data_IF_602243935393
#
_entry.id   IF_602243935393
#
_cell.length_a   1.000
_cell.length_b   1.000
_cell.length_c   1.000
_cell.angle_alpha   90.00
_cell.angle_beta   90.00
_cell.angle_gamma   90.00
#
_symmetry.space_group_name_H-M   'P 1'
#
loop_
_entity.id
_entity.type
_entity.pdbx_description
1 polymer ?
#
# COMPACT_ATOMS: atom_id res chain seq x y z
N UNK A 1 4.47 16.59 -13.38
CA UNK A 1 3.56 17.16 -13.23
C UNK A 1 2.22 15.90 -12.71
N UNK A 2 1.38 16.29 -11.38
CA UNK A 2 0.23 15.51 -11.33
C UNK A 2 -0.74 15.09 -12.40
N UNK A 3 -1.41 14.75 -12.50
CA UNK A 3 -2.49 14.67 -12.97
C UNK A 3 -3.79 14.63 -12.38
N UNK A 4 -3.78 16.56 -11.85
CA UNK A 4 -5.23 16.61 -10.99
C UNK A 4 -6.81 16.14 -11.44
N UNK A 5 -6.53 16.34 -13.16
CA UNK A 5 -7.67 16.26 -13.74
C UNK A 5 -8.50 14.72 -13.43
N UNK A 6 -7.64 13.63 -13.60
CA UNK A 6 -7.98 12.35 -13.32
C UNK A 6 -8.66 11.92 -11.75
N UNK A 7 -7.76 12.56 -10.89
CA UNK A 7 -8.31 12.19 -9.75
C UNK A 7 -9.66 13.03 -9.52
N UNK A 8 -9.82 14.41 -9.71
CA UNK A 8 -11.39 15.16 -9.55
C UNK A 8 -12.26 14.40 -10.76
N UNK A 9 -11.84 14.18 -11.46
CA UNK A 9 -13.20 13.71 -12.36
C UNK A 9 -13.34 12.26 -12.06
N UNK A 10 -12.72 11.65 -11.26
CA UNK A 10 -13.20 10.04 -10.42
C UNK A 10 -14.00 10.77 -9.49
N UNK A 11 -13.37 11.56 -8.55
CA UNK A 11 -13.81 12.05 -7.11
C UNK A 11 -15.41 12.51 -7.57
N UNK A 12 -15.47 13.03 -8.27
CA UNK A 12 -17.26 13.62 -9.09
C UNK A 12 -18.23 12.46 -9.67
N UNK A 13 -17.23 11.70 -10.38
CA UNK A 13 -18.03 10.46 -11.08
C UNK A 13 -18.65 9.56 -9.59
N UNK A 14 -18.16 9.21 -8.63
CA UNK A 14 -18.40 8.84 -7.15
C UNK A 14 -19.50 9.02 -6.29
N UNK A 15 -19.48 10.60 -6.87
CA UNK A 15 -20.91 10.77 -5.88
C UNK A 15 -22.47 10.96 -6.12
N UNK A 16 -23.13 10.03 -5.26
CA UNK A 16 -24.35 9.91 -5.35
C UNK A 16 -25.21 10.95 -6.66
N UNK A 17 -25.34 12.33 -6.39
CA UNK A 17 -25.74 13.26 -6.71
C UNK A 17 -24.51 14.46 -7.24
N UNK A 18 -24.73 14.62 -9.07
CA UNK A 18 -23.66 15.57 -8.96
C UNK A 18 -23.74 16.99 -9.53
N UNK A 19 -24.62 17.42 -8.55
CA UNK A 19 -25.21 18.95 -8.90
C UNK A 19 -24.06 19.37 -8.63
N UNK A 20 -24.27 20.97 -9.09
CA UNK A 20 -22.99 22.21 -8.99
C UNK A 20 -22.34 22.38 -7.41
N UNK A 21 -23.32 22.11 -6.40
CA UNK A 21 -23.02 21.81 -4.50
C UNK A 21 -22.17 20.69 -4.42
N UNK A 22 -22.22 19.97 -4.92
CA UNK A 22 -22.12 18.76 -4.36
C UNK A 22 -20.45 18.53 -5.04
N UNK A 23 -19.85 19.17 -6.41
CA UNK A 23 -19.31 19.19 -7.37
C UNK A 23 -18.15 20.35 -6.56
N UNK A 24 -18.90 21.47 -6.39
CA UNK A 24 -17.97 22.62 -5.51
C UNK A 24 -17.40 22.46 -4.19
N UNK A 25 -18.51 21.32 -3.58
CA UNK A 25 -17.59 20.84 -2.22
C UNK A 25 -16.52 19.97 -2.14
N UNK A 26 -16.22 19.03 -3.52
CA UNK A 26 -14.86 18.55 -3.80
C UNK A 26 -14.07 18.83 -3.99
N UNK A 27 -13.82 20.60 -4.81
CA UNK A 27 -12.95 21.26 -5.21
C UNK A 27 -12.51 21.95 -4.17
N UNK A 28 -13.48 22.51 -3.20
CA UNK A 28 -12.95 23.05 -1.93
C UNK A 28 -11.98 22.01 -0.90
N UNK A 29 -12.16 20.96 -1.11
CA UNK A 29 -11.57 19.88 -0.23
C UNK A 29 -10.56 19.89 -1.15
N UNK A 30 -10.60 19.48 -1.95
CA UNK A 30 -9.01 19.23 -3.33
C UNK A 30 -8.15 20.70 -3.17
N UNK A 31 -8.63 21.67 -3.05
CA UNK A 31 -7.72 22.86 -2.90
C UNK A 31 -7.39 22.58 -1.27
N UNK A 32 -8.14 22.86 -0.41
CA UNK A 32 -7.38 22.67 0.96
C UNK A 32 -6.44 21.63 1.59
N UNK A 33 -6.39 20.03 0.97
CA UNK A 33 -5.46 18.94 0.68
C UNK A 33 -4.44 19.59 0.55
N UNK A 34 -4.56 20.34 -0.75
CA UNK A 34 -3.01 20.44 -2.06
C UNK A 34 -2.50 20.87 -1.23
N UNK A 35 -2.82 22.53 -0.53
CA UNK A 35 -2.05 23.67 0.46
C UNK A 35 -1.49 23.07 1.70
N UNK A 36 -2.24 22.02 2.57
CA UNK A 36 -1.85 21.31 3.37
C UNK A 36 -1.13 20.41 3.57
N UNK A 37 -1.00 19.51 2.37
CA UNK A 37 0.03 18.76 1.50
C UNK A 37 1.61 19.41 1.42
N UNK A 38 1.24 20.45 0.75
CA UNK A 38 2.50 21.30 0.13
C UNK A 38 3.37 21.95 1.77
N UNK A 39 2.69 22.28 1.92
CA UNK A 39 3.43 23.02 3.93
C UNK A 39 3.76 22.16 4.92
N UNK A 40 2.99 20.78 4.40
CA UNK A 40 3.66 19.82 5.33
C UNK A 40 5.38 19.18 5.11
N UNK A 41 5.89 19.28 3.93
CA UNK A 41 6.91 18.77 3.41
C UNK A 41 8.06 19.99 3.96
N UNK A 42 9.01 19.40 4.44
CA UNK A 42 10.20 19.70 5.07
C UNK A 42 11.72 19.22 3.84
N UNK A 43 11.99 19.85 3.49
CA UNK A 43 12.26 21.12 3.48
C UNK A 43 10.72 22.04 3.30
N UNK A 44 11.13 23.30 3.38
CA UNK A 44 9.34 23.78 3.00
C UNK A 44 9.61 24.49 1.33
N UNK A 45 9.01 24.23 0.83
CA UNK A 45 8.45 24.16 -0.47
C UNK A 45 8.38 25.66 -1.40
N UNK A 46 9.20 26.05 -2.16
CA UNK A 46 9.53 27.60 -2.31
C UNK A 46 7.87 28.00 -2.34
N UNK A 47 7.36 29.36 -2.35
CA UNK A 47 5.77 29.92 -2.59
C UNK A 47 5.43 29.85 -3.82
N UNK A 48 6.69 29.85 -4.89
CA UNK A 48 6.07 29.61 -6.12
C UNK A 48 6.22 28.49 -6.78
N UNK A 49 6.57 27.41 -6.29
CA UNK A 49 6.17 26.29 -6.56
C UNK A 49 4.19 25.77 -5.96
N UNK A 50 4.59 26.40 -4.84
CA UNK A 50 3.23 25.68 -4.03
C UNK A 50 1.93 26.84 -5.17
N UNK A 51 2.12 28.10 -6.01
CA UNK A 51 1.68 28.50 -6.51
C UNK A 51 1.21 28.51 -8.01
N UNK A 52 2.52 27.90 -8.09
CA UNK A 52 2.19 26.87 -9.50
C UNK A 52 1.27 25.71 -9.28
N UNK A 53 1.68 25.05 -8.69
CA UNK A 53 0.51 23.91 -8.49
C UNK A 53 -0.61 23.86 -8.26
N UNK A 54 -0.73 25.27 -7.17
CA UNK A 54 -2.42 25.75 -7.29
C UNK A 54 -3.32 26.15 -8.57
N UNK A 55 -2.32 26.67 -9.41
CA UNK A 55 -2.91 27.15 -10.60
C UNK A 55 -3.04 25.59 -11.46
N UNK A 56 -2.26 24.71 -11.66
CA UNK A 56 -2.50 23.43 -12.25
C UNK A 56 -3.65 22.85 -11.81
N UNK A 57 -4.17 23.00 -10.39
CA UNK A 57 -5.14 22.11 -9.62
C UNK A 57 -6.52 22.78 -10.24
N UNK A 58 -6.66 24.44 -10.39
CA UNK A 58 -7.42 25.32 -10.81
C UNK A 58 -8.03 25.03 -12.36
N UNK A 59 -7.15 24.94 -13.17
CA UNK A 59 -6.83 24.49 -14.80
C UNK A 59 -8.11 23.39 -15.09
N UNK A 60 -7.25 22.53 -13.73
CA UNK A 60 -7.77 21.02 -14.19
C UNK A 60 -9.54 20.84 -13.46
N UNK A 61 -9.83 22.12 -12.95
CA UNK A 61 -11.44 22.19 -11.99
C UNK A 61 -12.16 22.85 -13.72
N UNK A 62 -11.58 23.65 -13.76
CA UNK A 62 -12.36 24.52 -14.73
C UNK A 62 -12.53 23.99 -15.99
N UNK A 63 -11.14 23.01 -16.33
CA UNK A 63 -11.83 22.13 -17.52
C UNK A 63 -13.24 21.14 -17.37
N UNK A 64 -12.56 20.58 -16.23
CA UNK A 64 -13.93 19.51 -15.61
C UNK A 64 -15.26 20.00 -15.50
N UNK A 65 -15.65 21.74 -15.27
CA UNK A 65 -16.69 22.10 -15.04
C UNK A 65 -17.13 22.64 -16.93
N UNK A 66 -16.34 22.88 -17.45
CA UNK A 66 -17.01 23.00 -18.65
C UNK A 66 -17.33 21.58 -19.72
N UNK A 67 -16.75 20.72 -19.28
CA UNK A 67 -17.07 19.41 -19.75
C UNK A 67 -18.63 18.46 -18.84
N UNK A 68 -18.64 19.18 -17.49
CA UNK A 68 -19.66 18.80 -16.66
C UNK A 68 -20.90 19.86 -17.20
N UNK A 69 -21.00 21.05 -18.04
CA UNK A 69 -21.95 21.92 -18.48
C UNK A 69 -22.19 21.81 -19.52
N UNK A 70 -21.47 20.90 -20.54
CA UNK A 70 -21.91 20.56 -21.54
C UNK A 70 -22.61 19.06 -21.99
N UNK A 71 -22.31 18.94 -21.06
CA UNK A 71 -23.10 16.80 -20.74
C UNK A 71 -24.70 17.28 -20.32
N UNK A 72 -25.48 18.23 -19.78
CA UNK A 72 -26.71 18.65 -19.13
C UNK A 72 -26.95 19.61 -20.34
N UNK A 73 -26.59 20.20 -21.66
CA UNK A 73 -27.73 20.72 -22.52
C UNK A 73 -28.71 19.86 -22.95
N UNK A 74 -30.58 20.30 -22.74
CA UNK A 74 -31.10 18.99 -23.44
C UNK A 74 -31.69 19.32 -24.89
N UNK A 75 -31.30 18.26 -25.79
CA UNK A 75 -32.02 18.20 -26.95
C UNK A 75 -33.40 18.59 -27.25
N UNK A 76 -33.43 19.61 -27.63
CA UNK A 76 -35.04 19.65 -27.98
C UNK A 76 -35.52 18.96 -28.62
N UNK A 77 -36.29 17.58 -28.21
CA UNK A 77 -37.16 16.75 -29.06
C UNK A 77 -38.18 17.22 -29.31
N UNK A 78 -38.84 17.47 -30.44
CA UNK A 78 -40.35 16.89 -31.15
C UNK A 78 -40.70 17.86 -31.97
N UNK A 79 -41.31 17.45 -33.21
CA UNK A 79 -42.03 17.94 -34.24
C UNK A 79 -42.22 17.76 -35.96
N UNK A 80 -42.17 16.28 -35.90
CA UNK A 80 -42.70 16.06 -37.29
C UNK A 80 -42.66 16.35 -38.56
N UNK A 81 -42.54 15.68 -40.09
CA UNK A 81 -42.25 15.15 -41.23
C UNK A 81 -42.36 16.24 -42.37
N UNK A 82 -41.62 16.21 -43.17
CA UNK A 82 -42.17 15.94 -44.51
C UNK A 82 -40.79 15.67 -45.22
N UNK A 83 -41.22 14.57 -46.46
CA UNK A 83 -40.50 14.30 -47.11
C UNK A 83 -41.14 14.87 -48.76
N UNK A 84 -41.07 15.07 -49.74
CA UNK A 84 -39.66 15.17 -50.83
C UNK A 84 -39.88 16.33 -52.22
N UNK A 85 -38.76 17.08 -52.15
CA UNK A 85 -38.86 17.33 -53.48
C UNK A 85 -37.31 17.87 -54.13
N UNK A 86 -36.59 17.57 -55.14
CA UNK A 86 -35.56 18.39 -55.82
C UNK A 86 -36.23 19.89 -57.04
N UNK A 87 -35.52 20.38 -57.30
CA UNK A 87 -34.08 19.85 -57.83
C UNK A 87 -33.03 21.22 -58.45
N UNK A 88 -31.72 20.44 -59.04
CA UNK A 88 -31.06 22.09 -59.46
C UNK A 88 -31.03 23.21 -58.77
N UNK A 89 -29.16 23.95 -58.59
CA UNK A 89 -28.15 23.50 -59.96
C UNK A 89 -27.07 24.01 -59.45
N UNK A 90 -25.68 23.73 -60.30
CA UNK A 90 -24.31 24.46 -60.69
C UNK A 90 -23.90 24.28 -59.34
N UNK A 91 -22.34 23.79 -59.55
CA UNK A 91 -21.04 24.62 -59.66
C UNK A 91 -20.32 24.74 -58.47
N UNK A 92 -19.14 23.86 -58.36
CA UNK A 92 -17.76 23.39 -59.57
C UNK A 92 -16.88 22.99 -59.08
N UNK A 93 -16.13 21.93 -59.86
CA UNK A 93 -14.86 22.14 -59.58
C UNK A 93 -14.19 20.77 -58.43
N UNK A 94 -14.14 19.75 -58.82
CA UNK A 94 -12.86 18.48 -58.25
C UNK A 94 -12.29 19.12 -59.22
N UNK A 95 -10.41 18.54 -58.27
CA UNK A 95 -9.24 17.97 -58.77
C UNK A 95 -8.96 16.61 -58.16
N UNK A 96 -9.26 15.58 -58.83
CA UNK A 96 -8.59 14.31 -58.39
C UNK A 96 -7.21 13.75 -58.02
N UNK A 97 -6.83 13.11 -57.49
CA UNK A 97 -6.11 11.50 -57.31
C UNK A 97 -5.27 11.13 -56.83
N UNK A 98 -4.84 9.55 -56.57
CA UNK A 98 -5.83 8.70 -56.99
C UNK A 98 -5.78 7.36 -55.80
N UNK A 99 -6.17 6.34 -55.78
CA UNK A 99 -6.16 5.20 -54.87
C UNK A 99 -5.70 3.92 -55.50
N UNK A 100 -4.98 3.31 -55.83
CA UNK A 100 -4.97 2.26 -56.34
C UNK A 100 -5.28 1.03 -55.16
N UNK A 101 -5.66 0.18 -55.68
CA UNK A 101 -6.27 -0.89 -55.09
C UNK A 101 -5.13 -2.14 -54.78
N UNK A 102 -4.85 -2.84 -53.63
CA UNK A 102 -3.99 -4.05 -53.78
C UNK A 102 -5.11 -5.02 -53.21
N UNK A 103 -4.73 -6.01 -53.79
CA UNK A 103 -5.28 -7.16 -53.82
C UNK A 103 -5.26 -8.60 -52.19
N UNK A 104 -6.32 -9.02 -52.06
CA UNK A 104 -6.07 -10.23 -50.88
C UNK A 104 -5.14 -11.15 -51.40
N UNK A 105 -4.19 -11.90 -50.33
CA UNK A 105 -4.02 -13.62 -50.80
C UNK A 105 -3.91 -14.22 -49.52
N UNK A 106 -4.91 -14.73 -49.69
CA UNK A 106 -4.36 -16.08 -48.32
C UNK A 106 -3.09 -16.67 -47.82
N UNK A 107 -2.12 -16.99 -46.72
CA UNK A 107 -1.81 -18.17 -46.14
C UNK A 107 -1.54 -18.40 -44.75
N UNK A 108 -2.41 -19.18 -44.35
CA UNK A 108 -1.43 -20.05 -43.32
C UNK A 108 -0.99 -21.06 -43.26
N UNK A 109 -0.37 -21.78 -42.31
CA UNK A 109 -0.15 -21.79 -40.89
C UNK A 109 1.58 -22.44 -40.38
N UNK A 110 1.70 -22.16 -39.62
CA UNK A 110 2.52 -22.95 -38.93
C UNK A 110 3.82 -22.28 -37.72
N UNK A 111 3.71 -22.22 -36.17
CA UNK A 111 5.08 -21.77 -35.16
C UNK A 111 4.66 -20.86 -34.39
N UNK A 112 5.05 -21.76 -33.04
CA UNK A 112 4.49 -21.21 -31.62
C UNK A 112 5.33 -20.05 -31.58
N UNK A 113 4.69 -18.89 -31.06
CA UNK A 113 5.76 -17.38 -30.55
C UNK A 113 5.07 -17.64 -29.17
N UNK A 114 6.05 -17.38 -28.38
CA UNK A 114 6.24 -16.85 -27.34
C UNK A 114 4.88 -17.15 -26.23
N UNK A 115 4.94 -17.76 -25.44
CA UNK A 115 4.37 -17.51 -23.54
C UNK A 115 4.80 -16.19 -22.74
N UNK A 116 3.77 -15.21 -22.73
CA UNK A 116 3.97 -14.35 -22.11
C UNK A 116 4.86 -14.12 -20.91
N UNK A 117 5.87 -13.58 -20.18
CA UNK A 117 6.02 -13.78 -19.02
C UNK A 117 4.91 -13.88 -17.65
N UNK A 118 4.07 -13.26 -18.52
CA UNK A 118 2.96 -13.00 -17.01
C UNK A 118 2.11 -13.94 -17.24
N UNK A 119 2.37 -15.01 -18.06
CA UNK A 119 1.62 -16.69 -18.39
C UNK A 119 2.70 -17.71 -17.51
N UNK A 120 3.63 -17.73 -17.69
CA UNK A 120 4.59 -18.32 -16.84
C UNK A 120 4.77 -18.14 -15.03
N UNK A 121 4.38 -16.68 -14.78
CA UNK A 121 4.07 -15.96 -13.61
C UNK A 121 2.93 -16.64 -12.51
N UNK A 122 2.30 -16.97 -13.61
CA UNK A 122 0.45 -17.15 -13.25
C UNK A 122 0.54 -18.97 -12.97
N UNK A 123 0.73 -19.58 -13.79
CA UNK A 123 1.42 -20.88 -13.64
C UNK A 123 1.93 -21.47 -12.62
N UNK A 124 2.64 -20.76 -12.13
CA UNK A 124 3.64 -20.99 -10.63
C UNK A 124 2.92 -20.82 -9.36
N UNK A 125 1.58 -20.43 -9.67
CA UNK A 125 0.67 -19.66 -8.99
C UNK A 125 -0.35 -20.88 -7.92
N UNK A 126 -0.95 -21.48 -9.54
CA UNK A 126 -1.29 -22.72 -9.71
C UNK A 126 -1.42 -23.84 -8.91
N UNK A 127 0.12 -24.24 -9.50
CA UNK A 127 0.68 -25.31 -9.08
C UNK A 127 0.81 -25.61 -7.64
N UNK A 128 0.80 -24.82 -7.04
CA UNK A 128 1.39 -24.52 -5.29
C UNK A 128 -0.04 -25.31 -4.74
N UNK A 129 -0.87 -25.19 -5.40
CA UNK A 129 -2.40 -25.84 -4.96
C UNK A 129 -2.34 -26.85 -5.11
N UNK A 130 -1.28 -27.83 -5.72
CA UNK A 130 -2.03 -29.59 -5.80
C UNK A 130 -0.71 -30.60 -5.46
N UNK A 131 0.37 -29.74 -4.67
CA UNK A 131 1.72 -30.34 -3.78
C UNK A 131 1.63 -30.32 -2.61
N UNK A 132 0.47 -30.89 -2.15
CA UNK A 132 0.28 -31.48 -0.71
C UNK A 132 -0.33 -32.62 -0.36
N UNK A 133 -0.29 -33.66 -0.94
CA UNK A 133 -0.12 -34.74 -0.66
C UNK A 133 0.75 -35.91 -1.86
N UNK A 134 1.72 -36.38 -1.31
CA UNK A 134 2.71 -37.50 -1.54
C UNK A 134 3.77 -37.79 -1.33
N UNK A 135 4.38 -37.89 -0.06
CA UNK A 135 5.34 -39.03 0.22
C UNK A 135 5.04 -40.42 0.92
N UNK A 136 5.03 -41.54 0.25
CA UNK A 136 5.64 -42.87 0.15
C UNK A 136 4.78 -43.55 -0.77
N UNK A 137 6.03 -44.50 -1.30
CA UNK A 137 5.94 -45.72 -2.21
C UNK A 137 6.47 -46.73 -1.47
N UNK A 138 5.23 -47.55 -1.30
CA UNK A 138 5.93 -49.26 -1.71
C UNK A 138 4.68 -50.09 -2.19
N UNK A 139 4.71 -51.19 -3.26
CA UNK A 139 3.94 -51.35 -4.36
C UNK A 139 2.60 -52.90 -3.61
N UNK A 140 1.71 -53.12 -4.34
CA UNK A 140 0.93 -53.81 -5.01
C UNK A 140 0.04 -54.51 -3.84
N UNK A 141 -1.50 -54.91 -4.19
CA UNK A 141 -2.44 -55.38 -4.43
C UNK A 141 -3.80 -55.05 -4.82
N UNK A 142 -4.18 -55.46 -6.12
CA UNK A 142 -5.68 -55.02 -7.07
C UNK A 142 -6.86 -55.72 -6.12
N UNK A 143 -7.95 -55.32 -4.91
CA UNK A 143 -9.32 -55.58 -6.02
C UNK A 143 -10.06 -54.55 -5.01
N UNK A 144 -12.07 -54.18 -5.86
CA UNK A 144 -12.88 -53.91 -5.32
C UNK A 144 -13.12 -52.95 -5.14
N UNK A 145 -14.77 -52.29 -6.16
CA UNK A 145 -14.94 -50.49 -6.30
C UNK A 145 -16.42 -50.78 -5.26
N UNK A 146 -16.43 -49.74 -4.29
CA UNK A 146 -17.29 -49.62 -3.31
C UNK A 146 -17.91 -48.13 -3.85
N UNK A 147 -19.16 -48.06 -3.89
CA UNK A 147 -20.13 -47.06 -4.32
C UNK A 147 -19.75 -45.21 -3.70
N UNK A 148 -19.97 -44.29 -4.69
CA UNK A 148 -19.66 -43.92 -4.40
C UNK A 148 -20.82 -42.29 -3.81
N UNK A 149 -20.60 -41.37 -3.02
CA UNK A 149 -21.66 -41.12 -2.01
C UNK A 149 -22.13 -39.91 -3.40
N UNK A 150 -23.16 -39.14 -2.95
CA UNK A 150 -23.89 -38.69 -4.04
C UNK A 150 -23.66 -37.18 -3.84
N UNK A 151 -23.20 -36.46 -4.81
CA UNK A 151 -22.46 -35.14 -4.54
C UNK A 151 -24.12 -34.44 -4.70
N UNK A 152 -24.26 -33.67 -4.15
CA UNK A 152 -25.14 -32.02 -3.84
C UNK A 152 -24.80 -31.12 -4.99
N UNK A 153 -25.48 -30.78 -6.03
CA UNK A 153 -25.51 -29.86 -7.03
C UNK A 153 -26.63 -28.99 -6.15
N UNK A 154 -26.01 -27.78 -5.22
CA UNK A 154 -27.10 -26.15 -5.71
C UNK A 154 -26.14 -25.19 -5.59
N UNK A 155 -26.70 -23.83 -6.34
CA UNK A 155 -25.91 -23.22 -6.86
C UNK A 155 -25.31 -21.28 -6.33
N UNK A 156 -24.98 -20.65 -6.45
CA UNK A 156 -24.15 -19.78 -6.52
C UNK A 156 -25.29 -18.62 -5.94
N UNK A 157 -25.42 -18.48 -4.52
CA UNK A 157 -25.97 -17.11 -4.42
C UNK A 157 -25.04 -16.15 -3.39
N UNK A 158 -23.80 -15.36 -3.79
CA UNK A 158 -22.98 -14.73 -3.19
C UNK A 158 -22.62 -13.67 -3.99
N UNK A 159 -23.27 -13.05 -4.65
CA UNK A 159 -23.29 -11.79 -5.94
C UNK A 159 -24.29 -10.67 -4.84
N UNK A 160 -25.26 -11.05 -4.34
CA UNK A 160 -25.86 -10.09 -3.45
C UNK A 160 -25.45 -8.99 -1.76
N UNK A 161 -24.22 -10.21 -1.58
CA UNK A 161 -23.99 -9.45 -0.11
C UNK A 161 -22.91 -8.65 -0.42
N UNK A 162 -22.06 -8.27 -1.16
CA UNK A 162 -20.80 -7.06 -1.25
C UNK A 162 -21.57 -6.13 -1.32
N UNK A 163 -22.97 -5.78 -2.69
CA UNK A 163 -23.00 -4.60 -2.66
C UNK A 163 -23.97 -4.09 -1.98
N UNK A 164 -24.54 -4.29 -0.64
CA UNK A 164 -25.00 -3.58 -0.11
C UNK A 164 -24.42 -3.72 1.75
N UNK A 165 -22.95 -3.71 1.46
CA UNK A 165 -22.13 -3.56 2.53
C UNK A 165 -21.48 -2.22 1.85
N UNK A 166 -21.19 -2.35 0.65
CA UNK A 166 -20.54 -1.08 0.15
C UNK A 166 -21.53 0.41 1.04
N UNK A 167 -23.02 0.15 0.14
CA UNK A 167 -24.31 1.40 0.45
C UNK A 167 -24.34 1.65 1.69
N UNK A 168 -23.99 0.69 3.07
CA UNK A 168 -24.21 0.67 3.84
C UNK A 168 -22.60 1.28 5.07
N UNK A 169 -21.63 1.63 4.42
CA UNK A 169 -20.59 2.21 4.56
C UNK A 169 -20.72 3.69 4.31
N UNK A 170 -21.35 3.92 2.82
CA UNK A 170 -21.22 5.22 2.45
C UNK A 170 -22.69 6.02 3.42
N UNK A 171 -23.48 5.58 3.81
CA UNK A 171 -24.06 5.77 4.45
C UNK A 171 -24.09 6.46 6.31
N UNK A 172 -23.14 5.58 6.78
CA UNK A 172 -22.62 5.88 7.94
C UNK A 172 -21.34 6.72 7.81
N UNK A 173 -20.80 6.96 6.67
CA UNK A 173 -19.59 8.20 6.39
C UNK A 173 -20.35 9.56 6.30
N UNK A 174 -21.45 9.28 5.98
CA UNK A 174 -22.32 10.44 5.67
C UNK A 174 -23.17 10.95 6.38
N UNK A 175 -23.49 9.79 7.78
CA UNK A 175 -23.96 10.06 8.68
C UNK A 175 -23.45 10.74 9.81
N UNK A 176 -22.06 10.33 10.09
CA UNK A 176 -20.94 11.02 10.45
C UNK A 176 -20.57 12.44 10.21
N UNK A 177 -20.73 12.57 9.27
CA UNK A 177 -20.66 14.00 8.34
C UNK A 177 -21.20 14.94 8.71
N UNK A 178 -22.72 14.62 8.82
CA UNK A 178 -23.83 15.40 9.56
C UNK A 178 -23.96 15.92 10.45
N UNK A 179 -23.12 14.73 11.64
CA UNK A 179 -23.93 14.94 13.15
C UNK A 179 -21.90 15.82 13.65
N UNK A 180 -21.23 15.61 13.08
CA UNK A 180 -19.99 16.73 13.63
C UNK A 180 -19.95 17.80 13.08
N UNK A 181 -21.44 18.33 12.74
CA UNK A 181 -21.89 19.58 11.96
C UNK A 181 -22.33 20.72 13.26
N UNK A 182 -22.64 19.95 14.28
CA UNK A 182 -23.85 20.53 15.49
C UNK A 182 -23.10 20.85 16.93
N UNK A 183 -21.99 21.03 17.22
CA UNK A 183 -20.94 20.75 18.34
C UNK A 183 -19.97 21.42 18.12
N UNK A 184 -20.41 23.01 18.22
CA UNK A 184 -18.83 24.46 18.33
C UNK A 184 -18.29 24.31 19.55
N UNK A 185 -18.71 24.13 20.50
CA UNK A 185 -18.44 24.80 22.11
C UNK A 185 -17.33 24.11 22.95
N UNK A 186 -17.08 22.71 22.30
CA UNK A 186 -15.79 22.43 22.67
C UNK A 186 -14.35 22.84 22.09
N UNK A 187 -14.32 22.97 21.20
CA UNK A 187 -13.28 23.89 20.67
C UNK A 187 -12.91 25.25 21.63
N UNK A 188 -13.79 25.73 22.10
CA UNK A 188 -13.56 27.27 22.87
C UNK A 188 -12.98 27.20 24.29
N UNK A 189 -12.78 25.68 24.73
CA UNK A 189 -11.51 25.16 25.72
C UNK A 189 -10.28 24.86 25.64
N UNK A 190 -9.48 24.95 24.67
CA UNK A 190 -8.78 25.16 24.41
C UNK A 190 -7.73 26.25 23.71
N UNK A 191 -8.38 27.35 24.49
CA UNK A 191 -7.24 28.15 24.50
C UNK A 191 -6.19 28.68 25.02
N UNK A 192 -4.83 28.74 25.47
CA UNK A 192 -4.09 28.60 25.92
C UNK A 192 -3.96 30.48 26.77
N UNK A 193 -3.67 30.61 27.64
CA UNK A 193 -3.47 31.60 28.46
C UNK A 193 -2.01 32.35 28.10
N UNK A 194 -2.46 33.31 27.81
CA UNK A 194 -1.42 34.48 27.44
C UNK A 194 -0.44 34.67 28.62
N UNK A 195 0.46 34.84 28.67
CA UNK A 195 1.46 35.18 29.65
C UNK A 195 2.20 36.14 29.41
N UNK A 196 1.68 37.74 29.62
CA UNK A 196 2.62 38.72 29.82
C UNK A 196 3.58 38.79 30.71
N UNK A 197 5.10 39.40 30.11
CA UNK A 197 6.35 39.50 31.07
C UNK A 197 6.24 40.61 32.03
N UNK A 198 7.40 40.22 33.16
CA UNK A 198 7.85 41.21 33.77
C UNK A 198 9.40 40.94 34.38
N UNK A 199 9.64 41.87 34.68
CA UNK A 199 11.48 42.05 34.44
C UNK A 199 11.62 42.07 36.22
N UNK A 200 12.63 41.93 36.47
CA UNK A 200 13.45 43.00 37.64
C UNK A 200 13.56 42.31 38.64
N UNK A 201 14.80 41.82 39.47
CA UNK A 201 15.68 42.25 40.45
C UNK A 201 15.21 41.34 42.11
N UNK A 202 15.77 40.71 43.12
CA UNK A 202 17.25 41.06 43.65
C UNK A 202 17.11 39.99 44.58
N UNK A 203 18.42 39.82 44.76
CA UNK A 203 19.36 38.86 45.62
C UNK A 203 18.92 38.75 46.88
N UNK A 204 19.57 37.23 47.65
CA UNK A 204 19.79 36.90 48.37
C UNK A 204 20.49 35.57 48.78
N UNK A 205 21.74 35.69 48.79
CA UNK A 205 22.76 35.43 49.73
C UNK A 205 22.10 33.91 50.86
N UNK A 206 22.42 32.84 50.91
CA UNK A 206 23.44 32.08 51.35
C UNK A 206 23.32 30.33 51.70
N UNK A 207 23.90 29.77 51.29
CA UNK A 207 25.44 29.51 51.93
C UNK A 207 25.27 28.09 52.92
N UNK A 208 25.37 26.66 52.93
CA UNK A 208 25.81 25.72 53.39
C UNK A 208 24.98 24.95 54.70
N UNK A 209 24.58 23.95 54.44
CA UNK A 209 24.26 22.44 55.13
C UNK A 209 24.12 21.49 54.73
N UNK A 210 24.89 20.53 54.77
CA UNK A 210 25.40 19.30 55.09
C UNK A 210 24.81 18.24 56.41
N UNK A 211 24.32 16.99 55.80
CA UNK A 211 23.93 16.39 56.83
C UNK A 211 22.32 15.62 56.59
N UNK A 212 22.62 14.52 55.73
CA UNK A 212 22.17 12.93 56.74
C UNK A 212 20.54 12.76 56.48
N UNK A 213 20.14 11.91 55.40
CA UNK A 213 19.07 11.49 55.08
C UNK A 213 18.62 10.01 54.17
N UNK A 214 18.41 9.11 54.96
CA UNK A 214 19.07 7.70 53.92
C UNK A 214 18.02 7.57 52.73
N UNK A 215 18.59 7.36 51.61
CA UNK A 215 17.58 6.65 50.65
C UNK A 215 17.95 5.21 50.26
N UNK A 216 16.79 4.66 50.98
CA UNK A 216 15.90 3.44 50.31
C UNK A 216 16.34 3.38 49.08
N UNK A 217 17.06 2.07 48.38
CA UNK A 217 17.07 1.93 47.08
C UNK A 217 15.88 1.55 46.36
N UNK A 218 14.69 2.57 46.16
CA UNK A 218 14.10 2.42 45.09
C UNK A 218 14.67 1.52 44.03
N UNK A 219 13.81 0.07 43.05
CA UNK A 219 14.12 -0.25 42.16
C UNK A 219 14.10 0.09 40.89
N UNK A 220 15.50 0.59 40.78
CA UNK A 220 15.59 1.59 39.16
C UNK A 220 15.70 0.02 38.06
N UNK A 221 14.82 0.09 37.77
CA UNK A 221 14.14 -0.75 36.94
C UNK A 221 15.36 -0.54 35.42
N UNK A 222 16.05 -0.67 35.14
CA UNK A 222 17.26 -0.46 34.53
C UNK A 222 16.46 -1.33 33.00
N UNK A 223 16.39 -0.41 32.53
CA UNK A 223 15.54 -1.15 31.18
C UNK A 223 17.17 -0.89 30.30
N UNK A 224 17.57 -2.36 29.75
CA UNK A 224 18.79 -2.03 29.15
C UNK A 224 18.53 -1.36 27.71
N UNK A 225 18.63 -0.14 27.51
CA UNK A 225 18.92 0.24 26.48
C UNK A 225 20.22 -0.87 25.53
N UNK A 226 19.06 -1.82 24.86
CA UNK A 226 19.76 -2.97 24.20
C UNK A 226 20.53 -1.81 22.94
N UNK A 227 22.06 -2.44 22.75
CA UNK A 227 22.36 -1.55 21.38
C UNK A 227 21.68 -2.29 20.42
N UNK A 228 21.20 -1.84 19.44
CA UNK A 228 21.11 -2.32 18.42
C UNK A 228 22.64 -2.69 17.39
N UNK A 229 21.98 -4.14 17.45
CA UNK A 229 22.89 -4.59 17.23
C UNK A 229 22.94 -5.32 14.89
N UNK A 230 23.68 -4.75 14.28
CA UNK A 230 23.50 -5.09 13.06
C UNK A 230 24.15 -6.57 12.77
N UNK A 231 22.75 -6.87 11.76
CA UNK A 231 22.61 -8.36 11.34
C UNK A 231 23.30 -8.43 10.03
N UNK A 232 23.38 -9.68 9.45
CA UNK A 232 23.79 -9.90 8.48
C UNK A 232 22.16 -10.11 7.46
N UNK A 233 22.19 -8.97 6.35
CA UNK A 233 21.61 -8.69 5.11
C UNK A 233 21.84 -9.23 3.80
N UNK A 234 21.26 -9.54 2.64
CA UNK A 234 21.73 -9.56 1.40
C UNK A 234 20.61 -9.84 0.17
N UNK A 235 20.72 -8.88 -0.64
CA UNK A 235 19.76 -8.70 -1.61
C UNK A 235 20.13 -9.43 -2.54
N UNK A 236 19.97 -10.35 -3.31
CA UNK A 236 19.97 -11.28 -4.80
C UNK A 236 18.94 -10.42 -5.65
N UNK A 237 19.58 -10.17 -6.57
CA UNK A 237 19.06 -9.85 -7.94
C UNK A 237 19.00 -10.52 -9.06
N UNK A 238 18.38 -10.87 -9.81
CA UNK A 238 17.94 -12.41 -10.79
C UNK A 238 18.12 -11.75 -12.00
N UNK A 239 19.04 -12.04 -12.91
CA UNK A 239 19.49 -11.70 -13.79
C UNK A 239 18.26 -11.54 -14.93
N UNK A 240 18.06 -10.36 -15.57
CA UNK A 240 17.21 -9.95 -16.43
C UNK A 240 16.76 -10.75 -17.80
N UNK A 241 17.57 -11.39 -18.16
CA UNK A 241 17.60 -12.63 -19.14
C UNK A 241 17.37 -13.87 -18.94
N UNK A 242 18.02 -14.26 -17.50
CA UNK A 242 17.66 -15.12 -17.32
C UNK A 242 16.89 -15.18 -15.22
N UNK A 243 15.79 -15.05 -15.08
CA UNK A 243 14.88 -14.52 -14.31
C UNK A 243 14.98 -16.16 -12.82
N UNK A 244 15.64 -17.20 -13.04
CA UNK A 244 15.56 -18.18 -12.41
C UNK A 244 17.01 -18.10 -11.91
N UNK A 245 18.03 -17.54 -12.41
CA UNK A 245 19.56 -17.28 -11.78
C UNK A 245 19.65 -15.77 -11.40
N UNK A 246 20.61 -16.02 -10.32
CA UNK A 246 21.44 -14.75 -9.72
C UNK A 246 21.92 -14.30 -10.64
N UNK A 247 21.98 -12.77 -11.07
CA UNK A 247 22.90 -12.37 -11.69
C UNK A 247 23.87 -11.30 -10.87
N UNK A 248 23.78 -10.44 -9.87
CA UNK A 248 24.38 -9.94 -8.51
C UNK A 248 23.29 -9.48 -7.13
N UNK A 249 24.83 -10.46 -6.30
CA UNK A 249 24.34 -10.35 -4.98
C UNK A 249 25.17 -9.10 -3.99
N UNK A 250 24.02 -7.87 -3.34
CA UNK A 250 24.73 -6.62 -2.66
C UNK A 250 24.35 -7.24 -1.12
N UNK A 251 25.65 -7.03 -0.83
CA UNK A 251 25.91 -7.25 0.96
C UNK A 251 24.89 -6.11 2.09
N UNK A 252 23.98 -6.41 3.05
CA UNK A 252 23.45 -5.44 3.39
C UNK A 252 23.60 -5.97 4.78
N UNK A 253 22.90 -4.67 5.65
CA UNK A 253 22.81 -4.66 7.29
C UNK A 253 21.57 -4.32 8.21
N UNK A 254 21.04 -5.52 8.42
CA UNK A 254 19.58 -5.07 9.27
C UNK A 254 19.78 -5.02 10.75
N UNK A 255 19.01 -3.93 11.14
CA UNK A 255 19.04 -3.50 12.58
C UNK A 255 17.15 -3.99 12.89
N UNK A 256 17.24 -5.02 14.16
CA UNK A 256 15.90 -4.52 14.95
C UNK A 256 15.75 -4.27 16.28
N UNK A 257 14.27 -3.17 15.68
CA UNK A 257 13.94 -2.55 17.00
C UNK A 257 12.27 -2.79 17.23
N UNK A 258 12.66 -2.65 18.68
CA UNK A 258 10.82 -2.33 19.33
C UNK A 258 10.76 -1.22 19.66
N UNK A 259 9.45 -0.88 18.96
CA UNK A 259 9.23 0.47 18.87
C UNK A 259 7.93 0.43 19.67
N UNK A 260 7.48 1.35 20.69
CA UNK A 260 5.95 1.62 21.23
C UNK A 260 5.24 2.54 20.40
N UNK A 261 4.06 2.14 19.51
CA UNK A 261 3.53 2.74 18.71
C UNK A 261 1.98 3.12 19.74
N UNK A 262 1.62 4.43 20.41
CA UNK A 262 0.20 4.72 20.92
C UNK A 262 0.32 6.39 20.69
N UNK A 263 -0.64 6.59 20.88
CA UNK A 263 -1.06 7.95 21.45
C UNK A 263 -2.06 8.13 22.53
N UNK A 264 -1.43 9.29 23.51
CA UNK A 264 -1.42 9.67 24.93
C UNK A 264 -2.49 9.43 25.16
N UNK A 265 -2.73 7.94 25.94
CA UNK A 265 -3.90 7.77 26.56
C UNK A 265 -4.45 6.49 25.98
N UNK A 266 -3.87 5.58 24.72
CA UNK A 266 -4.36 4.61 24.64
C UNK A 266 -2.73 3.41 24.89
N UNK A 267 -3.36 2.17 24.95
CA UNK A 267 -2.23 1.28 25.09
C UNK A 267 -1.04 1.24 24.33
N UNK A 268 -0.22 1.49 24.50
CA UNK A 268 0.88 1.46 23.80
C UNK A 268 0.65 0.21 23.21
N UNK A 269 0.60 0.31 21.74
CA UNK A 269 1.06 -1.26 20.77
C UNK A 269 2.72 -1.11 20.34
N UNK A 270 2.65 -2.30 20.53
CA UNK A 270 4.40 -2.34 19.95
C UNK A 270 4.41 -2.37 18.76
N UNK A 271 5.30 -2.14 17.68
CA UNK A 271 5.79 -2.61 16.84
C UNK A 271 6.86 -3.26 16.37
N UNK A 272 7.41 -3.85 15.73
CA UNK A 272 8.64 -4.39 15.43
C UNK A 272 9.19 -3.79 13.81
N UNK A 273 10.32 -3.22 13.84
CA UNK A 273 11.00 -2.36 13.18
C UNK A 273 12.32 -2.83 12.61
N UNK A 274 12.23 -3.06 11.59
CA UNK A 274 13.94 -3.57 11.03
C UNK A 274 14.06 -2.71 9.99
N UNK A 275 15.42 -1.71 10.14
CA UNK A 275 15.71 -1.24 9.50
C UNK A 275 17.21 -1.62 8.54
N UNK A 276 17.03 -1.55 7.03
CA UNK A 276 18.05 -2.35 6.33
C UNK A 276 19.24 -1.57 5.55
N UNK A 277 19.78 -1.30 4.99
CA UNK A 277 20.99 -0.85 4.43
C UNK A 277 21.66 -1.51 3.52
N UNK A 278 21.97 -1.04 2.33
CA UNK A 278 22.17 -1.96 1.21
C UNK A 278 23.52 -0.88 0.57
N UNK A 279 24.40 -0.58 0.78
CA UNK A 279 25.48 0.39 0.97
C UNK A 279 25.86 0.72 -1.16
N UNK A 280 26.28 -0.57 -1.20
CA UNK A 280 26.29 -0.98 -2.41
C UNK A 280 25.49 -0.48 -3.95
N UNK A 281 24.23 -0.87 -3.27
CA UNK A 281 22.65 -0.62 -4.19
C UNK A 281 22.72 1.04 -3.38
N UNK A 282 23.24 1.70 -3.04
CA UNK A 282 22.67 3.01 -2.36
C UNK A 282 20.63 2.80 -2.02
N UNK A 283 20.67 2.05 -1.16
CA UNK A 283 19.23 1.94 -0.89
C UNK A 283 19.06 1.17 0.48
N UNK A 284 17.93 2.24 0.92
CA UNK A 284 17.48 2.00 2.06
C UNK A 284 16.14 1.56 2.20
N UNK A 285 15.79 0.40 3.17
CA UNK A 285 14.46 -0.49 3.30
C UNK A 285 14.10 -0.07 4.87
N UNK A 286 12.52 -0.03 5.02
CA UNK A 286 12.45 0.09 6.36
C UNK A 286 11.14 -0.86 6.76
N UNK A 287 11.44 -2.21 7.83
CA UNK A 287 10.11 -2.63 7.39
C UNK A 287 9.50 -2.33 9.10
N UNK A 288 8.05 -2.09 8.99
CA UNK A 288 6.99 -1.81 10.60
C UNK A 288 6.14 -2.80 10.97
N UNK A 289 6.27 -3.87 11.16
CA UNK A 289 5.21 -4.75 11.62
C UNK A 289 4.26 -4.44 12.65
N UNK A 290 2.88 -4.49 12.82
CA UNK A 290 1.97 -3.79 14.11
C UNK A 290 1.06 -4.91 13.76
N UNK A 291 -0.16 -5.04 14.97
CA UNK A 291 -0.70 -5.85 15.43
C UNK A 291 -2.15 -5.02 14.62
N UNK A 292 -3.16 -5.57 13.78
CA UNK A 292 -3.89 -4.43 12.97
C UNK A 292 -5.70 -4.48 14.03
N UNK A 293 -5.26 -3.31 14.58
CA UNK A 293 -6.57 -2.85 15.41
C UNK A 293 -8.04 -2.30 14.60
N UNK A 294 -7.60 -2.22 13.45
CA UNK A 294 -8.64 -1.35 12.36
C UNK A 294 -9.62 -2.59 11.94
N UNK A 295 -10.74 -2.59 12.16
CA UNK A 295 -11.88 -3.24 12.04
C UNK A 295 -11.92 -3.23 10.74
N UNK A 296 -11.82 -2.51 9.54
CA UNK A 296 -11.94 -2.12 8.43
C UNK A 296 -10.91 -3.10 7.21
N UNK A 297 -9.88 -3.44 7.95
CA UNK A 297 -9.01 -3.86 7.36
C UNK A 297 -9.16 -5.35 7.95
N UNK A 298 -9.67 -6.47 6.54
CA UNK A 298 -10.08 -8.16 6.51
C UNK A 298 -7.75 -8.52 7.47
N UNK A 299 -7.22 -8.01 7.90
CA UNK A 299 -5.85 -8.24 8.29
C UNK A 299 -5.55 -8.60 9.56
N UNK A 300 -5.44 -9.18 10.36
CA UNK A 300 -4.51 -9.96 11.50
C UNK A 300 -3.74 -8.97 11.91
N UNK A 301 -2.56 -8.73 11.27
CA UNK A 301 -1.48 -7.67 11.35
C UNK A 301 -1.15 -7.32 9.75
N UNK A 302 -0.37 -5.50 10.00
CA UNK A 302 0.02 -5.17 9.09
C UNK A 302 1.40 -4.87 8.99
N UNK A 303 2.01 -4.99 7.65
CA UNK A 303 3.40 -4.87 7.42
C UNK A 303 4.03 -3.70 6.44
N UNK A 304 4.80 -2.76 6.90
CA UNK A 304 4.76 -1.29 6.17
C UNK A 304 5.88 -1.44 5.90
N UNK A 305 5.98 -1.87 4.48
CA UNK A 305 7.65 -1.96 3.30
C UNK A 305 7.74 -0.63 2.66
N UNK A 306 8.78 0.02 2.94
CA UNK A 306 9.36 1.47 2.24
C UNK A 306 10.74 1.56 1.92
N UNK A 307 10.73 1.33 0.66
CA UNK A 307 12.33 1.28 -0.07
C UNK A 307 12.75 2.57 -0.06
N UNK A 308 14.14 3.06 -0.21
CA UNK A 308 14.51 4.59 -0.19
C UNK A 308 15.54 4.23 -1.11
N UNK A 309 15.52 4.39 -2.60
CA UNK A 309 16.83 4.66 -3.93
C UNK A 309 17.05 5.52 -3.66
N UNK A 310 18.46 5.51 -3.42
CA UNK A 310 18.95 6.89 -3.83
C UNK A 310 18.82 7.49 -5.66
N UNK A 311 19.00 8.57 -5.72
CA UNK A 311 19.03 8.91 -7.41
C UNK A 311 19.79 8.46 -8.47
N UNK A 312 21.06 8.13 -7.63
CA UNK A 312 22.81 7.44 -8.44
C UNK A 312 22.47 5.63 -7.79
N UNK A 313 21.23 5.15 -7.59
CA UNK A 313 20.93 3.84 -7.51
C UNK A 313 21.37 3.06 -8.78
N UNK A 314 21.95 1.97 -8.48
CA UNK A 314 21.91 1.04 -9.68
C UNK A 314 20.79 -0.24 -9.93
N UNK A 315 19.87 0.00 -8.65
CA UNK A 315 18.56 -1.38 -8.95
C UNK A 315 17.73 0.11 -9.11
N UNK A 316 17.24 1.10 -9.13
CA UNK A 316 16.35 1.89 -9.08
C UNK A 316 15.25 1.95 -8.15
N UNK A 317 14.21 1.88 -8.21
CA UNK A 317 12.75 1.76 -7.39
C UNK A 317 12.23 0.30 -7.65
N UNK A 318 11.45 -0.22 -6.56
CA UNK A 318 10.69 -1.58 -6.25
C UNK A 318 9.57 -1.01 -7.20
N UNK A 319 8.72 -1.72 -7.70
CA UNK A 319 7.49 -2.20 -8.73
C UNK A 319 6.71 -2.92 -7.75
N UNK A 320 6.98 -3.91 -7.48
CA UNK A 320 6.20 -4.87 -6.51
C UNK A 320 6.85 -5.84 -5.45
N UNK A 321 6.54 -6.08 -4.64
CA UNK A 321 6.79 -7.28 -3.50
C UNK A 321 6.13 -8.13 -3.34
N UNK A 322 6.14 -9.46 -3.27
CA UNK A 322 5.83 -10.86 -3.03
C UNK A 322 5.74 -10.93 -1.61
N UNK A 323 5.23 -12.31 -1.12
CA UNK A 323 4.94 -12.52 0.51
C UNK A 323 5.47 -12.90 0.85
N UNK A 324 6.56 -12.41 2.44
CA UNK A 324 7.21 -12.33 3.48
C UNK A 324 7.73 -14.32 3.46
N UNK A 325 8.39 -14.60 3.17
CA UNK A 325 8.96 -15.91 3.64
C UNK A 325 9.67 -16.08 4.88
N UNK A 326 9.82 -17.19 5.51
CA UNK A 326 10.22 -17.54 6.70
C UNK A 326 11.21 -18.60 7.02
N UNK A 327 12.21 -18.77 7.40
CA UNK A 327 13.49 -19.82 7.16
C UNK A 327 14.20 -19.78 8.47
N UNK A 328 14.65 -21.35 8.30
CA UNK A 328 15.64 -21.12 9.33
C UNK A 328 16.85 -21.16 8.61
N UNK A 329 18.12 -20.63 9.87
CA UNK A 329 19.31 -20.38 9.28
C UNK A 329 19.98 -21.12 8.04
N UNK A 330 19.73 -22.63 8.49
CA UNK A 330 20.03 -23.96 7.78
C UNK A 330 19.46 -23.86 6.82
N UNK A 331 18.43 -23.93 6.10
CA UNK A 331 17.55 -24.19 5.13
C UNK A 331 17.24 -23.50 3.85
N UNK A 332 17.25 -23.98 2.96
CA UNK A 332 16.92 -23.55 1.63
C UNK A 332 16.15 -22.99 1.15
N UNK A 333 15.01 -23.83 1.47
CA UNK A 333 13.56 -23.29 1.18
C UNK A 333 12.62 -22.27 2.77
N UNK A 334 11.97 -21.50 2.39
CA UNK A 334 11.15 -20.94 3.14
C UNK A 334 9.98 -21.11 3.39
N UNK A 335 9.09 -21.09 4.54
CA UNK A 335 7.61 -21.18 4.72
C UNK A 335 6.74 -19.88 4.79
N UNK A 336 5.88 -19.63 2.95
CA UNK A 336 5.33 -18.48 3.27
C UNK A 336 4.41 -17.95 3.90
N UNK A 337 4.72 -16.46 4.80
CA UNK A 337 3.63 -16.09 5.63
C UNK A 337 2.38 -15.70 4.83
N UNK A 338 1.30 -16.34 5.47
CA UNK A 338 0.37 -15.81 4.27
C UNK A 338 -0.73 -14.27 4.37
N UNK A 339 -0.41 -13.72 3.31
CA UNK A 339 -0.74 -11.95 3.24
C UNK A 339 -0.55 -11.46 2.33
N UNK A 340 -1.37 -10.40 1.99
CA UNK A 340 -1.77 -9.97 0.90
C UNK A 340 -0.83 -8.32 0.47
N UNK A 341 0.22 -8.60 -0.44
CA UNK A 341 1.01 -7.32 -0.69
C UNK A 341 -0.23 -6.19 -1.51
N UNK A 342 -0.32 -5.08 -1.08
CA UNK A 342 -0.63 -4.02 -1.95
C UNK A 342 0.37 -2.92 -1.93
N UNK A 343 0.33 -2.23 -3.50
CA UNK A 343 1.27 -1.25 -3.15
C UNK A 343 0.62 -0.03 -2.31
N UNK A 344 0.93 0.93 -1.78
CA UNK A 344 0.45 2.35 -1.41
C UNK A 344 0.87 3.23 -2.43
N UNK A 345 2.12 3.43 -2.50
CA UNK A 345 2.60 4.33 -3.60
C UNK A 345 4.10 3.59 -3.99
N UNK A 346 4.57 4.73 -4.64
CA UNK A 346 5.91 3.91 -4.92
C UNK A 346 6.75 3.87 -3.97
N UNK A 347 7.49 2.93 -4.15
CA UNK A 347 8.62 2.13 -3.00
C UNK A 347 8.02 2.00 -1.79
N UNK A 348 6.50 2.02 -1.74
CA UNK A 348 5.83 1.78 -0.52
C UNK A 348 4.75 0.77 -0.43
N UNK A 349 5.12 -0.61 0.59
CA UNK A 349 4.07 -1.56 -0.17
C UNK A 349 3.21 -1.71 1.64
N UNK A 350 2.42 -2.26 1.57
CA UNK A 350 1.71 -2.90 2.69
C UNK A 350 1.39 -4.25 2.43
N UNK A 351 1.61 -5.10 3.68
CA UNK A 351 1.02 -6.52 3.45
C UNK A 351 0.02 -7.06 4.65
N UNK A 352 -0.85 -7.11 4.71
CA UNK A 352 -1.83 -6.93 5.04
C UNK A 352 -2.05 -9.10 5.47
N UNK A 353 -1.53 -9.21 6.73
CA UNK A 353 -1.59 -10.93 7.32
C UNK A 353 -3.10 -11.37 7.29
N UNK A 354 -3.69 -12.62 6.83
CA UNK A 354 -4.83 -12.89 6.82
C UNK A 354 -5.24 -13.29 8.30
N UNK A 355 -6.21 -13.11 8.43
CA UNK A 355 -7.25 -13.16 9.78
C UNK A 355 -7.69 -14.86 9.95
N UNK A 356 -7.88 -15.27 10.82
CA UNK A 356 -8.54 -16.57 11.43
C UNK A 356 -7.77 -17.56 11.29
N UNK A 357 -8.01 -18.67 11.14
CA UNK A 357 -7.25 -20.00 11.17
C UNK A 357 -5.93 -20.11 10.80
N UNK A 358 -5.30 -19.21 9.97
CA UNK A 358 -3.74 -19.09 9.36
C UNK A 358 -3.38 -17.71 10.11
N UNK A 359 -3.87 -17.61 10.71
CA UNK A 359 -3.31 -15.95 11.43
C UNK A 359 -1.86 -16.97 12.84
N UNK A 360 -2.64 -17.48 13.77
CA UNK A 360 -1.43 -18.33 14.92
C UNK A 360 -0.06 -18.66 14.22
N UNK A 361 -0.29 -19.46 12.69
CA UNK A 361 0.88 -20.03 11.69
C UNK A 361 1.16 -18.84 11.71
N UNK A 362 1.02 -17.97 11.00
CA UNK A 362 1.55 -17.06 10.79
C UNK A 362 2.44 -16.02 12.00
N UNK A 363 2.33 -16.45 13.12
CA UNK A 363 2.63 -15.40 13.66
C UNK A 363 3.57 -16.45 14.62
N UNK A 364 3.41 -17.98 14.62
CA UNK A 364 3.95 -18.69 14.69
C UNK A 364 5.44 -18.96 14.20
N UNK A 365 5.17 -18.82 12.23
CA UNK A 365 6.52 -18.57 11.66
C UNK A 365 7.37 -17.47 12.19
N UNK A 366 6.88 -15.83 12.21
CA UNK A 366 7.63 -14.66 12.72
C UNK A 366 8.04 -15.04 13.88
N UNK A 367 7.78 -15.82 14.81
CA UNK A 367 8.44 -16.07 16.08
C UNK A 367 9.58 -16.88 16.20
N UNK A 368 9.22 -17.92 15.38
CA UNK A 368 10.39 -19.40 15.43
C UNK A 368 11.15 -19.27 14.60
N UNK A 369 11.65 -18.80 13.22
CA UNK A 369 12.29 -18.58 12.32
C UNK A 369 13.35 -17.13 12.27
N UNK A 370 14.40 -18.21 12.03
CA UNK A 370 15.46 -16.98 12.34
C UNK A 370 15.67 -15.93 10.96
N UNK A 371 15.39 -16.23 9.89
CA UNK A 371 15.51 -15.38 8.37
C UNK A 371 14.06 -14.99 7.95
N UNK A 372 14.31 -13.79 7.24
CA UNK A 372 13.19 -13.41 6.94
C UNK A 372 13.44 -13.14 4.94
N UNK A 373 12.72 -13.78 4.34
CA UNK A 373 12.88 -13.18 2.58
C UNK A 373 11.68 -12.56 2.49
N UNK A 374 12.02 -11.52 1.57
CA UNK A 374 11.10 -10.43 1.03
C UNK A 374 11.10 -10.85 -0.53
N UNK A 375 10.75 -11.44 -1.45
CA UNK A 375 10.62 -11.06 -2.51
C UNK A 375 10.50 -10.14 -3.32
N UNK A 376 11.01 -9.49 -3.97
CA UNK A 376 10.29 -8.36 -4.85
C UNK A 376 10.66 -8.14 -6.26
N UNK A 377 9.83 -7.24 -6.93
CA UNK A 377 10.12 -6.92 -8.33
C UNK A 377 10.95 -5.44 -8.54
N UNK A 378 11.78 -5.16 -9.20
CA UNK A 378 12.49 -3.80 -9.69
C UNK A 378 11.65 -3.21 -10.59
N UNK A 379 11.84 -2.13 -10.77
CA UNK A 379 11.28 -1.13 -11.91
C UNK A 379 11.80 -1.38 -13.44
N UNK A 380 12.75 -2.17 -13.21
CA UNK A 380 13.48 -2.51 -14.64
C UNK A 380 12.64 -4.20 -14.95
N UNK A 381 11.76 -4.23 -14.02
CA UNK A 381 11.57 -5.79 -14.39
C UNK A 381 12.46 -7.05 -14.02
N UNK A 382 13.77 -6.59 -13.23
CA UNK A 382 13.95 -7.65 -12.43
C UNK A 382 13.42 -8.66 -10.96
N UNK A 383 13.53 -9.55 -11.06
CA UNK A 383 12.88 -9.95 -9.54
C UNK A 383 13.85 -10.08 -9.02
N UNK A 384 14.17 -9.68 -7.89
CA UNK A 384 15.16 -9.51 -6.30
C UNK A 384 14.49 -9.88 -5.34
N UNK A 385 15.26 -11.10 -4.18
CA UNK A 385 14.91 -11.34 -2.88
C UNK A 385 15.70 -10.39 -2.19
N UNK A 386 15.44 -9.74 -0.93
CA UNK A 386 16.14 -9.72 0.53
C UNK A 386 15.66 -10.19 1.65
N UNK A 387 17.10 -10.78 1.83
CA UNK A 387 17.14 -11.59 2.92
C UNK A 387 17.87 -11.22 4.44
N UNK A 388 17.31 -11.38 4.97
CA UNK A 388 17.87 -10.63 6.58
C UNK A 388 17.32 -11.33 7.88
N UNK A 389 18.29 -11.62 8.52
CA UNK A 389 18.71 -12.64 9.40
C UNK A 389 17.84 -11.23 10.78
N UNK A 390 17.33 -12.47 11.81
CA UNK A 390 16.79 -11.51 12.94
C UNK A 390 18.19 -11.49 14.17
N UNK A 391 19.37 -12.97 14.34
CA UNK A 391 19.74 -13.06 15.10
C UNK A 391 19.26 -12.65 16.50
N UNK A 392 20.00 -13.01 17.60
CA UNK A 392 19.40 -13.33 18.62
C UNK A 392 19.13 -12.28 19.15
N UNK A 393 19.49 -10.68 18.62
CA UNK A 393 18.87 -9.41 19.02
C UNK A 393 17.16 -9.54 18.56
N UNK A 394 16.93 -9.40 17.52
CA UNK A 394 15.66 -9.39 16.72
C UNK A 394 14.89 -10.58 17.17
N UNK A 395 15.48 -11.85 17.28
CA UNK A 395 14.38 -13.07 17.52
C UNK A 395 13.47 -12.23 19.05
N UNK A 396 14.55 -11.93 20.05
CA UNK A 396 13.86 -11.20 21.22
C UNK A 396 12.80 -10.01 20.72
N UNK A 397 13.14 -8.84 19.78
CA UNK A 397 12.17 -7.98 19.51
C UNK A 397 11.04 -8.56 18.92
N UNK A 398 11.43 -9.83 18.20
CA UNK A 398 10.14 -10.43 17.55
C UNK A 398 8.93 -10.93 18.85
N UNK A 399 9.81 -12.10 19.65
CA UNK A 399 9.26 -12.50 20.68
C UNK A 399 8.56 -11.28 21.59
N UNK A 400 9.21 -10.41 21.73
CA UNK A 400 8.53 -9.38 22.75
C UNK A 400 7.19 -8.49 22.56
N UNK A 401 7.64 -8.44 20.57
CA UNK A 401 6.55 -7.81 20.20
C UNK A 401 5.13 -8.30 20.25
N UNK A 402 5.23 -10.01 19.67
CA UNK A 402 4.42 -10.53 19.42
C UNK A 402 3.45 -11.42 21.24
N UNK A 403 4.61 -11.29 22.39
CA UNK A 403 3.99 -11.36 23.13
C UNK A 403 2.96 -9.94 23.82
N UNK A 404 3.34 -8.93 23.28
CA UNK A 404 2.30 -7.96 23.75
C UNK A 404 1.45 -8.03 22.34
N UNK A 405 1.03 -8.29 21.69
CA UNK A 405 0.08 -8.65 21.14
C UNK A 405 -1.03 -9.88 21.33
N UNK A 406 -0.55 -10.69 21.82
CA UNK A 406 -1.59 -11.77 22.54
C UNK A 406 -2.42 -11.31 23.55
N UNK A 407 -1.81 -10.06 24.27
CA UNK A 407 -2.17 -9.56 25.23
C UNK A 407 -3.59 -8.82 24.53
#
# INVERSE_FOLDING_TARGET
>A
MADYYSLISRAIAALPQQTPDTRQAVYERARKALYNQLRSIQPPVAEADIAAEGRALEEAITRLELESTGKGAPEPQTGAPPAPAKPTDSSAAADKRQRPQEPSKKIAPNGPGARTAEEAWRETLDDASQTADSSRSEPQRPAAPLPLPPQSKRPSKRTLALAGVFLALIAVVGGLAWWLRERPEDLAKLKPEETAPLEGEDAGKFGDRVEGGASAPAPSSRRATSVPVAQKAELWVASAQEPNKVDRIYNATVIWRLENVGSPGETLGSAIRGDVDVPEAKMKMSLIFRKNTDSALSASHTINVSFKPAADSPLGGVKAIGPIQMRRADAQAGEKVIGIPVPITANNFLIGLMRGDREARNIQLLRSLAVLDLPLQLNDGRAATINMEKGPTGERVFADAIDSWSK
#
